data_IF_751796986761
#
_entry.id   IF_751796986761
#
_cell.length_a   1.000
_cell.length_b   1.000
_cell.length_c   1.000
_cell.angle_alpha   90.00
_cell.angle_beta   90.00
_cell.angle_gamma   90.00
#
_symmetry.space_group_name_H-M   'P 1'
#
loop_
_entity.id
_entity.type
_entity.pdbx_description
1 polymer ?
#
# COMPACT_ATOMS: atom_id res chain seq x y z
N UNK A 1 -14.89 8.31 -22.07
CA UNK A 1 -14.90 9.75 -21.91
C UNK A 1 -15.12 10.20 -20.49
N UNK A 2 -13.69 11.25 -20.53
CA UNK A 2 -13.53 11.26 -19.23
C UNK A 2 -14.29 11.72 -18.02
N UNK A 3 -14.58 11.13 -17.24
CA UNK A 3 -15.27 11.61 -15.71
C UNK A 3 -14.69 12.46 -15.49
N UNK A 4 -14.81 14.29 -15.81
CA UNK A 4 -14.30 15.34 -14.79
C UNK A 4 -15.35 15.53 -13.64
N UNK A 5 -15.12 15.53 -12.91
CA UNK A 5 -16.39 15.47 -11.07
C UNK A 5 -17.44 16.56 -11.74
N UNK A 6 -19.01 15.77 -11.92
CA UNK A 6 -20.04 16.43 -12.28
C UNK A 6 -20.57 17.19 -11.18
N UNK A 7 -19.72 17.05 -10.14
CA UNK A 7 -20.17 18.00 -8.65
C UNK A 7 -19.06 18.92 -8.32
N UNK A 8 -18.13 19.48 -8.64
CA UNK A 8 -16.93 20.77 -8.49
C UNK A 8 -18.02 22.09 -8.32
N UNK A 9 -18.80 22.58 -9.43
CA UNK A 9 -19.42 23.72 -9.12
C UNK A 9 -20.43 23.38 -8.28
N UNK A 10 -21.19 22.29 -8.58
CA UNK A 10 -22.42 22.52 -7.51
C UNK A 10 -22.20 22.33 -5.62
N UNK A 11 -20.46 21.75 -5.80
CA UNK A 11 -20.23 21.64 -4.20
C UNK A 11 -19.44 23.27 -4.10
N UNK A 12 -19.28 24.21 -4.86
CA UNK A 12 -18.77 25.15 -4.46
C UNK A 12 -20.00 26.18 -4.27
N UNK A 13 -21.23 26.16 -4.68
CA UNK A 13 -22.46 26.24 -4.58
C UNK A 13 -23.11 26.05 -3.29
N UNK A 14 -22.85 24.68 -3.03
CA UNK A 14 -23.38 24.19 -1.58
C UNK A 14 -22.22 24.63 -0.56
N UNK A 15 -20.91 25.09 -0.71
CA UNK A 15 -20.34 25.28 0.59
C UNK A 15 -20.51 26.97 0.54
N UNK A 16 -20.62 27.43 -0.17
CA UNK A 16 -21.52 29.15 0.02
C UNK A 16 -22.71 29.33 0.44
N UNK A 17 -23.65 28.53 -0.33
CA UNK A 17 -25.17 28.45 0.65
C UNK A 17 -24.80 28.08 2.06
N UNK A 18 -24.15 26.79 2.29
CA UNK A 18 -24.22 26.23 3.48
C UNK A 18 -23.58 27.43 4.74
N UNK A 19 -22.75 28.07 4.36
CA UNK A 19 -22.57 29.52 4.92
C UNK A 19 -23.16 30.78 4.77
N UNK A 20 -24.36 30.81 4.14
CA UNK A 20 -25.15 32.10 3.96
C UNK A 20 -24.27 33.26 3.08
N UNK A 21 -22.94 32.61 2.54
CA UNK A 21 -22.21 33.76 1.64
C UNK A 21 -23.27 34.13 0.22
N UNK A 22 -23.17 35.28 -0.07
CA UNK A 22 -23.44 36.04 -1.51
C UNK A 22 -22.56 35.44 -2.71
N UNK A 23 -22.74 35.85 -3.67
CA UNK A 23 -21.37 35.98 -4.90
C UNK A 23 -20.71 36.94 -4.71
N UNK A 24 -21.41 38.11 -4.54
CA UNK A 24 -20.80 39.30 -4.39
C UNK A 24 -19.67 39.15 -3.35
N UNK A 25 -20.42 39.08 -1.97
CA UNK A 25 -19.57 38.66 -0.38
C UNK A 25 -18.28 37.79 -1.08
N UNK A 26 -18.62 36.68 -1.61
CA UNK A 26 -17.27 35.59 -2.25
C UNK A 26 -16.21 36.13 -3.23
N UNK A 27 -16.96 37.54 -4.00
CA UNK A 27 -15.79 37.90 -4.64
C UNK A 27 -14.89 38.42 -3.67
N UNK A 28 -15.47 39.69 -2.91
CA UNK A 28 -14.55 40.37 -2.18
C UNK A 28 -13.22 39.76 -1.52
N UNK A 29 -14.15 38.87 -1.10
CA UNK A 29 -13.10 37.91 -0.32
C UNK A 29 -12.03 37.14 -0.82
N UNK A 30 -12.38 36.74 -2.18
CA UNK A 30 -11.20 36.46 -3.22
C UNK A 30 -10.94 36.94 -4.04
N UNK A 31 -11.31 37.95 -4.18
CA UNK A 31 -10.78 39.06 -5.55
C UNK A 31 -10.79 38.08 -7.05
N UNK A 32 -12.07 37.30 -6.69
CA UNK A 32 -12.40 36.66 -8.27
C UNK A 32 -13.98 37.35 -8.53
N UNK A 33 -13.83 37.97 -9.64
CA UNK A 33 -15.22 38.17 -10.21
C UNK A 33 -16.56 37.63 -9.97
N UNK A 34 -17.78 37.97 -9.12
CA UNK A 34 -18.95 37.57 -9.10
C UNK A 34 -19.30 36.52 -10.75
N UNK A 35 -18.98 36.99 -11.67
CA UNK A 35 -19.56 36.51 -13.06
C UNK A 35 -18.44 35.29 -13.02
N UNK A 36 -17.37 35.37 -12.84
CA UNK A 36 -16.29 34.03 -13.26
C UNK A 36 -16.65 33.29 -11.43
N UNK A 37 -17.30 33.56 -10.49
CA UNK A 37 -17.76 32.50 -9.64
C UNK A 37 -19.08 31.86 -9.81
N UNK A 38 -20.24 32.76 -10.47
CA UNK A 38 -21.37 32.15 -11.12
C UNK A 38 -20.77 31.52 -11.67
N UNK A 39 -20.10 31.37 -13.20
CA UNK A 39 -19.23 30.36 -14.09
C UNK A 39 -18.92 29.15 -13.59
N UNK A 40 -18.06 29.06 -12.83
CA UNK A 40 -17.92 28.15 -11.83
C UNK A 40 -18.61 27.07 -11.52
N UNK A 41 -19.61 27.94 -10.23
CA UNK A 41 -20.96 27.22 -9.71
C UNK A 41 -21.64 26.63 -11.03
N UNK A 42 -22.12 26.75 -11.90
CA UNK A 42 -22.66 26.81 -12.82
C UNK A 42 -22.06 25.13 -13.87
N UNK A 43 -20.45 24.76 -13.39
CA UNK A 43 -19.52 24.32 -14.32
C UNK A 43 -19.62 25.11 -15.75
N UNK A 44 -19.73 25.81 -16.24
CA UNK A 44 -19.38 26.71 -17.78
C UNK A 44 -18.15 27.33 -17.55
N UNK A 45 -17.36 27.57 -16.62
CA UNK A 45 -16.01 27.98 -16.69
C UNK A 45 -14.90 26.90 -15.87
N UNK A 46 -13.77 26.36 -16.60
CA UNK A 46 -13.22 25.19 -16.24
C UNK A 46 -12.14 25.66 -15.10
N UNK A 47 -12.64 24.87 -13.83
CA UNK A 47 -11.90 25.44 -12.64
C UNK A 47 -10.05 25.52 -12.87
N UNK A 48 -9.08 26.72 -12.41
CA UNK A 48 -7.78 25.97 -12.16
C UNK A 48 -7.43 26.45 -10.88
N UNK A 49 -6.16 25.94 -10.90
CA UNK A 49 -5.49 26.06 -9.31
C UNK A 49 -5.86 27.29 -9.12
N UNK A 50 -5.25 28.09 -9.86
CA UNK A 50 -5.31 29.57 -9.22
C UNK A 50 -6.89 30.28 -8.84
N UNK A 51 -7.57 29.72 -9.21
CA UNK A 51 -9.16 29.92 -8.56
C UNK A 51 -9.62 29.27 -7.79
N UNK A 52 -9.22 28.19 -7.54
CA UNK A 52 -9.97 27.01 -6.48
C UNK A 52 -8.66 27.65 -5.05
N UNK A 53 -7.26 28.00 -5.17
CA UNK A 53 -6.47 27.52 -3.94
C UNK A 53 -7.44 29.38 -2.80
N UNK A 54 -7.82 30.15 -3.65
CA UNK A 54 -8.86 31.12 -3.03
C UNK A 54 -9.83 31.13 -2.48
N UNK A 55 -10.44 29.75 -3.20
CA UNK A 55 -11.66 29.44 -2.62
C UNK A 55 -11.86 28.39 -1.66
N UNK A 56 -10.77 27.65 -1.43
CA UNK A 56 -10.33 26.80 -0.74
C UNK A 56 -9.66 27.27 0.69
N UNK A 57 -9.41 28.91 0.68
CA UNK A 57 -8.92 29.67 2.11
C UNK A 57 -10.11 30.12 2.68
N UNK A 58 -11.07 30.43 1.41
CA UNK A 58 -12.31 31.73 2.18
C UNK A 58 -13.47 30.63 2.72
N UNK A 59 -13.49 29.35 2.36
CA UNK A 59 -14.13 28.40 2.72
C UNK A 59 -13.97 27.29 3.99
N UNK A 60 -12.51 27.76 4.50
CA UNK A 60 -11.71 27.10 5.02
C UNK A 60 -11.66 25.22 5.12
N UNK A 61 -11.54 24.99 3.49
CA UNK A 61 -11.75 23.53 3.20
C UNK A 61 -10.20 23.46 3.04
N UNK A 62 -9.77 21.97 3.03
CA UNK A 62 -8.69 21.64 2.22
C UNK A 62 -8.56 21.39 0.19
N UNK A 63 -7.86 21.97 -0.61
CA UNK A 63 -8.42 21.68 -1.74
C UNK A 63 -8.70 20.58 -2.19
N UNK A 64 -8.67 19.49 -1.58
CA UNK A 64 -9.12 17.57 -1.40
C UNK A 64 -10.33 17.85 -0.95
N UNK A 65 -10.95 18.64 -0.18
CA UNK A 65 -12.15 18.69 0.10
C UNK A 65 -13.09 19.48 -0.44
N UNK A 66 -12.14 20.33 -1.17
CA UNK A 66 -13.26 21.32 -2.45
C UNK A 66 -13.25 20.75 -3.64
N UNK A 67 -12.40 19.86 -3.96
CA UNK A 67 -12.46 19.20 -5.14
C UNK A 67 -13.22 17.56 -4.99
N UNK A 68 -13.27 17.55 -3.92
CA UNK A 68 -14.28 16.25 -3.86
C UNK A 68 -12.93 14.68 -3.95
N UNK A 69 -11.69 14.39 -2.72
CA UNK A 69 -11.43 13.23 -2.91
C UNK A 69 -12.56 12.38 -2.69
N UNK A 70 -12.38 11.11 -4.04
CA UNK A 70 -13.60 10.32 -4.30
C UNK A 70 -13.90 10.22 -3.11
N UNK A 71 -14.98 10.07 -2.44
CA UNK A 71 -15.53 9.00 -1.46
C UNK A 71 -15.60 7.51 -1.91
N UNK A 72 -14.55 7.19 -0.82
CA UNK A 72 -13.95 5.60 -1.57
C UNK A 72 -15.51 5.00 -0.88
N UNK A 73 -16.13 4.21 -2.44
CA UNK A 73 -17.53 3.78 -1.73
C UNK A 73 -17.29 2.35 -0.84
N UNK A 74 -17.32 1.29 -1.54
CA UNK A 74 -16.57 -0.34 -1.46
C UNK A 74 -15.26 0.24 -1.07
N UNK A 75 -14.66 -0.22 0.37
CA UNK A 75 -13.33 0.32 0.63
C UNK A 75 -12.36 -1.36 0.36
N UNK A 76 -12.90 -2.05 -0.51
CA UNK A 76 -12.03 -3.32 -0.95
C UNK A 76 -11.31 -2.83 -1.96
N UNK A 77 -10.18 -3.59 -1.89
CA UNK A 77 -9.08 -3.04 -3.43
C UNK A 77 -9.94 -4.52 -4.02
N UNK A 78 -10.21 -4.35 -5.40
CA UNK A 78 -10.25 -5.35 -6.25
C UNK A 78 -9.16 -5.72 -7.43
N UNK A 79 -8.17 -6.20 -6.67
CA UNK A 79 -6.91 -6.28 -7.65
C UNK A 79 -6.67 -7.21 -8.78
N UNK A 80 -6.32 -6.84 -9.67
CA UNK A 80 -5.64 -7.29 -10.88
C UNK A 80 -4.37 -7.78 -11.01
N UNK A 81 -4.32 -9.32 -10.51
CA UNK A 81 -3.20 -9.73 -10.89
C UNK A 81 -2.08 -9.61 -11.71
N UNK A 82 -0.61 -9.18 -12.01
CA UNK A 82 -0.12 -9.02 -12.90
C UNK A 82 1.16 -9.58 -13.12
N UNK A 83 1.50 -10.64 -14.17
CA UNK A 83 3.11 -11.06 -14.33
C UNK A 83 4.18 -9.89 -14.72
N UNK A 84 5.30 -9.96 -13.76
CA UNK A 84 6.09 -9.13 -14.30
C UNK A 84 7.59 -9.65 -13.92
N UNK A 85 8.63 -10.14 -15.08
CA UNK A 85 9.78 -10.79 -14.06
C UNK A 85 9.76 -11.95 -13.42
N UNK A 86 8.73 -12.60 -14.37
CA UNK A 86 8.68 -13.90 -13.78
C UNK A 86 7.87 -14.42 -12.64
N UNK A 87 7.39 -13.03 -11.81
CA UNK A 87 6.57 -12.98 -10.44
C UNK A 87 5.18 -12.72 -10.60
N UNK A 88 4.11 -13.32 -9.48
CA UNK A 88 2.50 -12.59 -9.95
C UNK A 88 2.83 -11.19 -8.74
N UNK A 89 2.77 -10.86 -9.44
CA UNK A 89 2.38 -9.38 -8.48
C UNK A 89 0.87 -8.60 -8.08
N UNK A 90 0.27 -9.02 -7.34
CA UNK A 90 -0.90 -8.53 -6.47
C UNK A 90 -1.11 -7.17 -6.18
N UNK A 91 -1.17 -6.13 -7.10
CA UNK A 91 -1.38 -4.59 -6.35
C UNK A 91 -2.60 -4.13 -5.41
N UNK A 92 -2.36 -3.88 -4.06
CA UNK A 92 -2.69 -3.65 -2.94
C UNK A 92 -3.04 -2.25 -2.69
N UNK A 93 -2.71 -1.45 -3.60
CA UNK A 93 -3.43 0.21 -3.59
C UNK A 93 -3.77 0.52 -4.86
N UNK A 94 -4.94 1.57 -4.40
CA UNK A 94 -6.02 2.25 -5.89
C UNK A 94 -5.50 3.37 -6.64
N UNK A 95 -3.96 3.98 -5.65
CA UNK A 95 -3.79 5.22 -7.01
C UNK A 95 -2.10 4.74 -6.90
N UNK A 96 -1.60 5.27 -7.42
CA UNK A 96 -0.17 5.64 -7.61
C UNK A 96 0.45 6.96 -6.74
N UNK A 97 0.25 6.08 -4.68
CA UNK A 97 0.51 7.05 -4.43
C UNK A 97 2.11 6.85 -4.00
N UNK A 98 3.01 7.49 -2.80
CA UNK A 98 4.64 7.81 -2.61
C UNK A 98 4.54 6.40 -2.74
N UNK A 99 3.49 5.53 -1.79
CA UNK A 99 3.88 4.17 -0.92
C UNK A 99 2.89 3.04 -1.76
N UNK A 100 3.36 2.14 -2.14
CA UNK A 100 2.64 1.16 -3.11
C UNK A 100 2.53 -0.11 -2.19
N UNK A 101 1.32 -0.87 -1.79
CA UNK A 101 1.52 -1.79 -0.97
C UNK A 101 1.27 -3.14 -2.41
N UNK A 102 2.43 -4.32 -2.34
CA UNK A 102 2.15 -5.32 -3.08
C UNK A 102 2.14 -6.55 -2.49
N UNK A 103 1.13 -7.38 -2.76
CA UNK A 103 1.57 -8.31 -2.45
C UNK A 103 2.58 -9.48 -3.97
N UNK A 104 3.37 -9.90 -3.70
CA UNK A 104 4.25 -10.93 -4.81
C UNK A 104 4.08 -12.03 -4.32
N UNK A 105 4.10 -12.95 -5.69
CA UNK A 105 4.18 -14.21 -5.34
C UNK A 105 5.35 -14.76 -6.31
N UNK A 106 6.42 -15.62 -5.53
CA UNK A 106 8.20 -15.48 -6.62
C UNK A 106 8.06 -16.93 -6.62
N UNK A 107 7.90 -17.50 -7.97
CA UNK A 107 8.03 -18.79 -8.31
C UNK A 107 9.41 -19.52 -7.97
N UNK A 108 9.55 -20.71 -7.86
CA UNK A 108 10.60 -21.61 -7.10
C UNK A 108 11.90 -21.65 -8.32
N UNK A 109 11.73 -21.21 -9.34
CA UNK A 109 12.54 -20.94 -10.46
C UNK A 109 13.27 -19.65 -10.07
N UNK A 110 12.61 -18.51 -9.61
CA UNK A 110 13.33 -17.63 -9.54
C UNK A 110 14.59 -17.80 -7.71
N UNK A 111 15.59 -18.58 -7.99
CA UNK A 111 16.15 -18.88 -7.26
C UNK A 111 17.54 -18.26 -7.20
N UNK A 112 18.26 -17.58 -8.84
CA UNK A 112 19.61 -17.72 -8.88
C UNK A 112 19.42 -15.66 -9.21
N UNK A 113 20.32 -15.29 -8.25
CA UNK A 113 20.98 -13.85 -7.65
C UNK A 113 21.00 -12.98 -8.98
N UNK A 114 20.37 -12.10 -9.75
CA UNK A 114 20.71 -10.72 -9.98
C UNK A 114 20.40 -9.80 -9.58
N UNK A 115 21.54 -9.38 -9.13
CA UNK A 115 21.65 -8.01 -8.04
C UNK A 115 21.08 -6.52 -8.68
N UNK A 116 20.51 -6.23 -7.92
CA UNK A 116 20.17 -4.51 -9.18
C UNK A 116 20.11 -3.50 -7.89
N UNK A 117 20.12 -2.06 -8.43
CA UNK A 117 20.24 -1.20 -7.85
C UNK A 117 19.14 0.11 -8.41
N UNK A 118 18.51 0.90 -7.38
CA UNK A 118 17.16 1.93 -7.87
C UNK A 118 16.75 2.78 -6.84
N UNK A 119 16.48 3.79 -7.51
CA UNK A 119 16.10 4.45 -6.00
C UNK A 119 15.03 4.07 -5.41
N UNK A 120 14.57 4.50 -3.98
CA UNK A 120 13.49 3.34 -3.46
C UNK A 120 14.05 3.30 -2.01
N UNK A 121 12.98 2.85 -1.09
CA UNK A 121 13.02 2.12 -0.18
C UNK A 121 11.95 0.97 -0.12
N UNK A 122 12.28 -0.62 0.01
CA UNK A 122 11.56 -1.67 0.52
C UNK A 122 11.30 -2.12 1.71
N UNK A 123 10.17 -1.88 1.62
CA UNK A 123 10.19 -2.88 3.50
C UNK A 123 9.48 -4.28 2.77
N UNK A 124 9.82 -5.65 3.25
CA UNK A 124 8.92 -6.61 2.89
C UNK A 124 8.74 -7.70 4.23
N UNK A 125 7.75 -8.22 4.16
CA UNK A 125 7.14 -9.45 5.18
C UNK A 125 6.75 -10.57 4.53
N UNK A 126 7.45 -11.65 5.08
CA UNK A 126 7.31 -13.21 5.19
C UNK A 126 5.92 -13.67 4.87
N UNK A 127 4.98 -13.82 4.32
CA UNK A 127 3.47 -14.60 4.13
C UNK A 127 4.12 -16.20 4.33
N UNK A 128 4.52 -16.37 3.13
CA UNK A 128 5.00 -18.30 3.29
C UNK A 128 5.82 -18.43 2.66
N UNK A 129 6.29 -19.68 2.47
CA UNK A 129 7.95 -19.66 1.97
C UNK A 129 8.82 -19.19 2.96
N UNK A 130 10.19 -19.80 1.62
CA UNK A 130 10.98 -19.22 2.28
C UNK A 130 12.14 -18.43 1.29
N UNK A 131 12.12 -17.17 1.51
CA UNK A 131 12.69 -15.75 1.03
C UNK A 131 14.08 -15.30 1.43
N UNK A 132 14.84 -16.35 0.00
CA UNK A 132 16.31 -15.46 0.34
C UNK A 132 16.49 -14.00 -0.13
N UNK A 133 17.17 -13.44 0.95
CA UNK A 133 17.29 -11.56 0.68
C UNK A 133 18.90 -11.29 0.59
N UNK A 134 19.03 -10.41 -0.36
CA UNK A 134 20.57 -10.39 -0.65
C UNK A 134 20.97 -8.76 -0.66
N UNK A 135 21.16 -8.17 0.42
CA UNK A 135 21.13 -6.85 0.16
C UNK A 135 23.29 -6.37 1.04
N UNK A 136 23.70 -5.39 -0.22
CA UNK A 136 25.18 -5.45 0.00
C UNK A 136 26.09 -6.94 -0.09
N UNK A 137 26.39 -7.21 1.53
CA UNK A 137 27.52 -8.28 1.71
C UNK A 137 26.73 -8.70 2.50
N UNK A 138 25.46 -8.70 3.02
CA UNK A 138 24.47 -10.00 3.68
C UNK A 138 23.52 -10.48 2.23
N UNK A 139 23.25 -11.83 3.23
CA UNK A 139 22.48 -12.80 2.67
C UNK A 139 22.43 -13.65 3.58
N UNK A 140 20.66 -13.29 3.59
CA UNK A 140 19.80 -14.13 4.81
C UNK A 140 18.69 -14.40 4.30
N UNK A 141 18.17 -15.73 4.79
CA UNK A 141 16.87 -16.54 4.74
C UNK A 141 15.96 -15.86 5.69
N UNK A 142 14.33 -15.35 5.12
CA UNK A 142 13.62 -14.63 5.91
C UNK A 142 12.58 -15.57 5.95
N UNK A 143 11.92 -15.99 7.06
CA UNK A 143 10.77 -17.35 7.13
C UNK A 143 9.67 -16.61 7.07
N UNK A 144 8.42 -17.43 7.41
CA UNK A 144 7.41 -16.28 7.81
C UNK A 144 7.53 -15.48 9.12
N UNK A 145 6.79 -14.63 8.82
CA UNK A 145 6.14 -13.91 10.11
C UNK A 145 7.76 -12.96 9.75
N UNK A 146 8.28 -12.72 9.61
CA UNK A 146 9.94 -12.27 9.21
C UNK A 146 9.71 -11.14 8.36
N UNK A 147 9.84 -9.85 8.70
CA UNK A 147 10.41 -8.60 8.05
C UNK A 147 11.88 -7.99 7.47
N UNK A 148 11.93 -7.34 6.52
CA UNK A 148 12.71 -6.86 5.96
C UNK A 148 12.80 -4.97 5.42
N UNK A 149 13.60 -4.36 5.99
CA UNK A 149 13.44 -2.86 5.41
C UNK A 149 15.31 -2.58 5.04
N UNK A 150 15.18 -2.12 3.54
CA UNK A 150 16.53 -1.78 3.45
C UNK A 150 16.85 -0.57 1.89
N UNK A 151 17.57 0.31 1.91
CA UNK A 151 17.57 1.00 0.72
C UNK A 151 17.61 0.51 -0.43
N UNK A 152 17.01 0.68 -1.59
CA UNK A 152 17.28 -0.16 -2.48
C UNK A 152 18.50 0.55 -3.80
N UNK A 153 19.08 1.41 -3.43
CA UNK A 153 20.52 2.46 -3.72
C UNK A 153 21.44 0.96 -3.34
N UNK A 154 21.54 0.49 -2.06
CA UNK A 154 22.46 -0.70 -1.54
C UNK A 154 21.81 -2.11 -2.90
N UNK A 155 23.03 -2.38 -3.57
CA UNK A 155 22.84 -3.74 -4.27
C UNK A 155 22.16 -4.61 -3.82
N UNK A 156 21.13 -4.95 -4.35
CA UNK A 156 19.76 -6.38 -3.41
C UNK A 156 19.26 -7.00 -4.95
N UNK A 157 18.91 -8.26 -4.34
CA UNK A 157 18.38 -9.05 -4.99
C UNK A 157 17.25 -10.27 -3.80
N UNK A 158 16.30 -10.63 -4.37
CA UNK A 158 15.34 -11.17 -3.61
C UNK A 158 14.57 -12.32 -4.67
N UNK A 159 14.79 -13.65 -3.87
CA UNK A 159 14.14 -14.69 -4.95
C UNK A 159 13.77 -15.92 -3.43
N UNK A 160 13.26 -17.20 -4.36
CA UNK A 160 13.01 -18.42 -3.65
C UNK A 160 14.37 -19.19 -3.81
N UNK A 161 14.78 -19.93 -2.44
CA UNK A 161 15.53 -20.40 -2.34
C UNK A 161 15.76 -22.11 -2.76
N UNK A 162 14.75 -21.86 -3.77
CA UNK A 162 14.46 -23.07 -4.49
C UNK A 162 13.77 -24.77 -4.29
N UNK A 163 13.56 -24.15 -2.61
CA UNK A 163 12.97 -25.08 -2.40
C UNK A 163 10.91 -24.94 -2.42
N UNK A 164 10.68 -23.91 -2.54
CA UNK A 164 9.23 -23.75 -2.95
C UNK A 164 8.85 -21.96 -3.62
N UNK A 165 7.78 -22.06 -3.70
CA UNK A 165 7.56 -20.97 -4.42
C UNK A 165 7.22 -19.81 -2.96
N UNK A 166 6.97 -18.65 -2.92
CA UNK A 166 7.40 -17.60 -1.79
C UNK A 166 6.34 -16.47 -2.17
N UNK A 167 5.43 -16.37 -0.64
CA UNK A 167 4.53 -15.10 -0.71
C UNK A 167 5.12 -14.07 -0.11
N UNK A 168 5.47 -12.90 -0.01
CA UNK A 168 5.42 -11.79 0.62
C UNK A 168 4.02 -10.38 0.69
N UNK A 169 4.38 -9.90 1.27
CA UNK A 169 3.90 -8.71 1.40
C UNK A 169 5.13 -7.31 0.92
N UNK A 170 4.74 -6.82 0.53
CA UNK A 170 6.18 -5.36 0.26
C UNK A 170 5.53 -4.10 0.03
N UNK A 171 5.60 -2.89 1.14
CA UNK A 171 5.73 -1.90 0.87
C UNK A 171 6.90 -0.80 -0.26
N UNK A 172 6.42 -0.49 -1.01
CA UNK A 172 7.38 0.34 -2.57
C UNK A 172 7.25 1.98 -2.13
N UNK A 173 8.65 2.21 -1.88
CA UNK A 173 8.55 3.68 -1.59
C UNK A 173 9.28 4.37 -2.92
N UNK A 174 8.63 5.74 -3.43
CA UNK A 174 9.29 6.50 -3.78
C UNK A 174 10.37 7.37 -2.77
N UNK A 175 11.49 8.02 -2.74
CA UNK A 175 12.35 8.30 -1.68
C UNK A 175 11.87 9.91 -2.36
N UNK A 176 10.88 10.36 -2.00
CA UNK A 176 10.83 12.32 -2.41
C UNK A 176 11.58 12.66 -1.35
N UNK A 177 13.15 13.71 -1.67
CA UNK A 177 13.76 14.38 -1.07
C UNK A 177 12.50 15.24 0.05
N UNK A 178 12.92 14.30 1.71
CA UNK A 178 12.32 15.04 2.45
C UNK A 178 12.68 16.24 2.88
N UNK A 179 12.28 17.72 1.97
CA UNK A 179 12.60 18.54 2.92
C UNK A 179 11.22 18.98 4.09
N UNK A 180 11.90 18.94 4.98
CA UNK A 180 11.62 19.25 6.21
C UNK A 180 10.40 18.67 7.08
N UNK A 181 10.56 17.71 8.09
CA UNK A 181 9.30 17.65 8.94
C UNK A 181 8.40 16.75 8.65
N UNK A 182 8.28 15.31 8.96
CA UNK A 182 7.55 14.09 9.30
C UNK A 182 8.09 12.68 9.75
N UNK A 183 8.75 12.91 11.06
CA UNK A 183 9.43 11.37 11.34
C UNK A 183 8.32 11.05 12.21
N UNK A 184 7.84 9.69 12.00
CA UNK A 184 7.41 8.77 12.71
C UNK A 184 8.57 7.94 13.10
N UNK A 185 9.41 8.69 13.92
CA UNK A 185 10.88 8.07 14.66
C UNK A 185 10.43 6.89 15.46
N UNK A 186 10.22 5.58 14.85
CA UNK A 186 9.83 4.75 15.85
C UNK A 186 11.53 4.39 16.87
N UNK A 187 11.66 4.96 17.82
CA UNK A 187 12.43 5.09 18.73
C UNK A 187 13.78 4.21 18.57
N UNK A 188 14.83 5.03 18.10
CA UNK A 188 16.66 4.84 18.27
C UNK A 188 16.45 4.73 19.44
N UNK A 189 16.99 3.86 20.71
CA UNK A 189 17.85 4.06 21.99
C UNK A 189 18.79 4.73 21.64
N UNK A 190 19.96 5.80 22.18
CA UNK A 190 20.89 6.26 22.23
C UNK A 190 21.74 5.72 22.77
N UNK A 191 23.10 5.15 21.95
CA UNK A 191 24.09 4.47 23.01
C UNK A 191 24.79 5.42 23.58
N UNK A 192 24.90 5.74 24.93
CA UNK A 192 25.71 6.46 26.17
C UNK A 192 26.65 5.89 26.13
N UNK A 193 28.24 5.82 26.09
CA UNK A 193 29.59 5.90 26.06
C UNK A 193 29.33 5.13 27.33
N UNK A 194 30.12 3.68 27.28
CA UNK A 194 30.80 3.07 28.08
C UNK A 194 30.95 1.49 27.63
N UNK A 195 32.77 1.61 27.80
CA UNK A 195 33.33 0.77 27.08
C UNK A 195 34.08 -0.29 28.57
N UNK A 196 33.43 -1.14 28.55
CA UNK A 196 33.73 -2.50 28.71
C UNK A 196 34.07 -3.51 28.21
N UNK A 197 34.93 -4.84 27.98
CA UNK A 197 35.21 -5.95 27.38
C UNK A 197 34.72 -6.75 27.95
N UNK A 198 34.23 -7.76 27.03
CA UNK A 198 34.39 -8.82 27.67
C UNK A 198 33.84 -10.09 26.70
N UNK A 199 33.93 -11.43 26.67
CA UNK A 199 33.54 -12.50 25.30
C UNK A 199 32.29 -12.98 26.03
N UNK A 200 31.43 -13.60 25.36
CA UNK A 200 30.68 -15.05 25.54
C UNK A 200 29.70 -15.04 24.39
N UNK A 201 29.61 -15.52 23.40
CA UNK A 201 28.57 -15.93 22.60
C UNK A 201 27.44 -15.86 23.07
N UNK A 202 26.12 -15.71 22.96
CA UNK A 202 24.92 -15.86 23.60
C UNK A 202 23.66 -15.55 22.39
N UNK A 203 23.06 -16.74 22.15
CA UNK A 203 21.68 -16.74 21.19
C UNK A 203 20.29 -16.21 21.73
N UNK A 204 19.88 -15.40 21.20
CA UNK A 204 18.49 -14.82 22.16
C UNK A 204 17.33 -15.53 21.44
N UNK A 205 17.09 -16.04 22.16
CA UNK A 205 15.37 -17.26 22.08
C UNK A 205 14.82 -16.03 22.69
N UNK A 206 13.32 -15.17 22.02
CA UNK A 206 12.43 -14.56 23.08
C UNK A 206 11.24 -15.89 22.79
N UNK A 207 11.06 -15.94 24.01
CA UNK A 207 9.46 -16.46 24.33
C UNK A 207 8.27 -16.39 24.24
N UNK A 208 7.52 -16.45 23.26
CA UNK A 208 6.09 -16.37 23.43
C UNK A 208 5.43 -17.16 23.95
N UNK A 209 5.39 -17.45 25.12
CA UNK A 209 4.40 -18.20 26.15
C UNK A 209 3.24 -17.30 25.64
N UNK A 210 1.76 -17.81 25.62
CA UNK A 210 0.95 -18.81 25.89
C UNK A 210 0.07 -18.83 25.17
N UNK A 211 -0.96 -20.01 24.61
CA UNK A 211 -2.24 -19.94 25.19
C UNK A 211 -2.25 -21.91 24.65
N UNK A 212 -2.94 -22.41 25.54
CA UNK A 212 -3.10 -24.09 25.14
C UNK A 212 -4.22 -24.32 24.47
N UNK A 213 -4.43 -24.98 23.26
CA UNK A 213 -5.46 -26.23 22.74
C UNK A 213 -5.27 -27.51 23.64
N UNK A 214 -6.31 -27.64 23.93
CA UNK A 214 -6.40 -29.20 24.64
C UNK A 214 -6.49 -29.89 23.45
N UNK A 215 -5.52 -30.90 23.53
CA UNK A 215 -6.00 -31.86 22.55
C UNK A 215 -7.19 -33.04 22.80
N UNK A 216 -8.60 -33.27 22.09
CA UNK A 216 -9.44 -34.02 22.28
C UNK A 216 -9.53 -34.59 21.01
N UNK A 217 -9.33 -36.17 21.77
CA UNK A 217 -9.46 -37.06 21.33
C UNK A 217 -11.41 -37.51 20.82
N UNK A 218 -11.19 -37.85 19.58
CA UNK A 218 -12.89 -38.68 19.27
C UNK A 218 -12.12 -39.53 17.52
N UNK A 219 -12.12 -40.55 18.03
CA UNK A 219 -12.31 -42.01 17.28
C UNK A 219 -13.51 -42.16 16.78
N UNK A 220 -13.37 -42.77 15.55
CA UNK A 220 -14.52 -43.50 15.16
C UNK A 220 -15.81 -43.15 14.34
N UNK A 221 -16.21 -42.84 12.84
CA UNK A 221 -17.70 -43.70 12.56
C UNK A 221 -16.81 -44.27 10.92
N UNK A 222 -16.95 -45.54 10.85
CA UNK A 222 -17.40 -46.41 10.06
C UNK A 222 -18.09 -46.16 8.03
N UNK A 223 -17.04 -46.24 7.31
CA UNK A 223 -17.66 -46.59 5.99
C UNK A 223 -19.06 -46.63 5.46
N UNK A 224 -19.46 -46.12 4.46
CA UNK A 224 -20.17 -46.76 3.26
C UNK A 224 -20.28 -46.34 1.42
N UNK A 225 -19.48 -46.92 0.91
CA UNK A 225 -19.50 -47.51 -0.19
C UNK A 225 -20.06 -46.29 -1.29
N UNK A 226 -19.04 -46.73 -2.27
CA UNK A 226 -19.01 -46.30 -3.82
C UNK A 226 -20.30 -46.09 -4.28
N UNK A 227 -20.51 -45.42 -5.24
CA UNK A 227 -21.17 -45.91 -6.87
C UNK A 227 -20.86 -44.54 -7.83
N UNK A 228 -20.30 -44.88 -9.07
CA UNK A 228 -20.05 -44.13 -10.03
C UNK A 228 -20.78 -43.74 -10.94
N UNK A 229 -20.66 -42.77 -11.45
CA UNK A 229 -21.75 -42.10 -12.48
C UNK A 229 -21.64 -42.38 -13.89
N UNK A 230 -21.91 -43.20 -14.96
CA UNK A 230 -21.54 -43.59 -16.33
C UNK A 230 -20.95 -42.33 -17.16
N UNK A 231 -20.75 -43.01 -18.23
CA UNK A 231 -20.09 -42.14 -19.17
C UNK A 231 -21.11 -42.31 -20.37
N UNK A 232 -21.48 -41.11 -21.17
CA UNK A 232 -22.42 -41.65 -22.36
C UNK A 232 -21.39 -41.80 -23.16
N UNK A 233 -22.25 -42.86 -23.91
CA UNK A 233 -22.23 -43.37 -25.38
C UNK A 233 -22.52 -42.72 -26.89
N UNK A 234 -22.13 -42.72 -27.72
CA UNK A 234 -22.87 -41.81 -29.29
C UNK A 234 -23.99 -42.39 -29.72
N UNK A 235 -24.65 -41.16 -30.27
CA UNK A 235 -25.39 -41.28 -30.80
C UNK A 235 -24.87 -41.26 -32.51
N UNK A 236 -25.37 -42.19 -33.41
CA UNK A 236 -25.52 -42.24 -35.00
C UNK A 236 -25.05 -41.34 -35.68
#
# INVERSE_FOLDING_TARGET
MKEVPENLGLRLRRARTARNITLDNLSQATGISASTLSRLETGSRKPTLELLLPLAQAFRLTLDDLVGAPQMGDPRIHPRPVRRNGMTIVPLSHIPGPQQAVKMIIPTDKSTPRLTRHEGYAWMYVLNGELRLIVGDHDSILLPGQAAKFDTRTAHWFGSTGRGPVEILSLLGLRRACNGRGVFDAATPRPNAGCITNHGATTVTNPIETAGINHGSLTHFESASNKATPKPEPIA
#
